data_IF_003170895794
#
_entry.id   IF_003170895794
#
_cell.length_a   1.000
_cell.length_b   1.000
_cell.length_c   1.000
_cell.angle_alpha   90.00
_cell.angle_beta   90.00
_cell.angle_gamma   90.00
#
_symmetry.space_group_name_H-M   'P 1'
#
loop_
_entity.id
_entity.type
_entity.pdbx_description
1 polymer ?
#
# COMPACT_ATOMS: atom_id res chain seq x y z
N UNK A 1 12.29 -6.93 15.72
CA UNK A 1 11.89 -7.66 14.81
C UNK A 1 12.60 -6.83 13.84
N UNK A 2 13.33 -7.64 12.70
CA UNK A 2 14.47 -7.21 11.51
C UNK A 2 13.44 -7.86 10.73
N UNK A 3 12.55 -8.37 9.92
CA UNK A 3 12.03 -8.67 9.06
C UNK A 3 12.28 -8.18 7.73
N UNK A 4 12.60 -9.17 6.92
CA UNK A 4 12.90 -8.86 5.31
C UNK A 4 12.62 -9.28 4.04
N UNK A 5 10.99 -9.19 4.89
CA UNK A 5 9.95 -10.06 3.49
C UNK A 5 8.90 -8.35 3.14
N UNK A 6 8.06 -9.08 2.22
CA UNK A 6 6.80 -7.79 2.50
C UNK A 6 5.59 -8.04 3.19
N UNK A 7 4.76 -7.17 3.55
CA UNK A 7 3.64 -6.83 3.92
C UNK A 7 2.34 -6.87 3.32
N UNK A 8 1.44 -7.75 3.33
CA UNK A 8 0.29 -8.12 3.30
C UNK A 8 -1.03 -7.57 3.78
N UNK A 9 -1.45 -6.86 3.47
CA UNK A 9 -3.53 -6.42 4.48
C UNK A 9 -4.03 -7.59 4.14
N UNK A 10 -4.27 -7.58 5.04
CA UNK A 10 -5.54 -8.31 5.21
C UNK A 10 -6.78 -8.24 3.90
N UNK A 11 -7.92 -8.93 3.78
CA UNK A 11 -9.24 -9.03 2.66
C UNK A 11 -9.83 -7.37 3.40
N UNK A 12 -9.54 -6.17 2.26
CA UNK A 12 -10.47 -4.62 2.60
C UNK A 12 -9.76 -4.31 4.03
N UNK A 13 -8.53 -5.36 5.09
CA UNK A 13 -8.21 -4.41 6.14
C UNK A 13 -7.90 -3.13 6.33
N UNK A 14 -7.43 -2.55 5.49
CA UNK A 14 -6.90 -0.79 5.46
C UNK A 14 -8.19 0.16 5.26
N UNK A 15 -9.20 -0.47 5.08
CA UNK A 15 -10.29 0.29 5.24
C UNK A 15 -11.17 0.86 7.05
N UNK A 16 -11.03 -0.09 7.76
CA UNK A 16 -11.00 -0.15 9.09
C UNK A 16 -9.94 0.81 9.81
N UNK A 17 -9.45 1.94 9.34
CA UNK A 17 -8.78 2.60 9.49
C UNK A 17 -9.31 3.88 9.76
N UNK A 18 -8.91 4.58 10.80
CA UNK A 18 -9.59 6.23 10.21
C UNK A 18 -9.09 6.80 9.62
N UNK A 19 -10.29 7.18 8.57
CA UNK A 19 -9.66 8.60 7.37
C UNK A 19 -9.53 7.18 6.62
N UNK A 20 -9.66 6.30 6.64
CA UNK A 20 -9.46 5.49 5.28
C UNK A 20 -10.60 4.49 4.63
N UNK A 21 -10.56 4.14 3.46
CA UNK A 21 -12.16 3.52 2.66
C UNK A 21 -11.48 2.26 1.75
N UNK A 22 -12.10 1.12 1.44
CA UNK A 22 -11.69 0.57 0.23
C UNK A 22 -10.91 1.44 -0.78
N UNK A 23 -11.68 2.06 -0.83
CA UNK A 23 -10.45 3.18 -2.38
C UNK A 23 -9.72 4.00 -1.75
N UNK A 24 -9.59 4.38 -0.76
CA UNK A 24 -8.59 5.36 -0.34
C UNK A 24 -8.21 4.77 1.41
N UNK A 25 -6.50 4.66 1.68
CA UNK A 25 -5.63 4.68 2.61
C UNK A 25 -4.47 4.78 2.59
N UNK A 26 -3.85 5.97 1.86
CA UNK A 26 -2.48 6.52 2.13
C UNK A 26 -1.55 5.44 3.51
N UNK A 27 -2.58 6.23 4.41
CA UNK A 27 -1.89 5.51 5.85
C UNK A 27 -1.37 4.14 6.04
N UNK A 28 -2.32 3.37 5.35
CA UNK A 28 -1.24 1.86 5.73
C UNK A 28 -0.21 1.63 4.98
N UNK A 29 -0.12 2.43 3.42
CA UNK A 29 0.99 2.46 2.62
C UNK A 29 2.22 3.04 3.77
N UNK A 30 2.32 4.04 3.90
CA UNK A 30 3.13 4.83 5.33
C UNK A 30 3.05 4.27 6.50
N UNK A 31 2.71 3.06 6.96
CA UNK A 31 2.67 2.40 7.74
C UNK A 31 3.59 1.03 7.62
N UNK A 32 3.94 0.43 6.49
CA UNK A 32 4.32 -0.46 5.80
C UNK A 32 3.76 -1.33 5.54
N UNK A 33 2.39 -1.16 5.16
CA UNK A 33 1.69 -2.40 3.70
C UNK A 33 2.53 -2.06 2.54
N UNK A 34 2.83 -3.18 2.25
CA UNK A 34 3.74 -3.16 0.77
C UNK A 34 2.92 -3.78 0.13
N UNK A 35 1.47 -4.54 0.14
CA UNK A 35 0.56 -5.19 -0.56
C UNK A 35 -0.96 -4.76 -0.08
N UNK A 36 -1.72 -4.47 -0.70
CA UNK A 36 -3.14 -4.18 -0.19
C UNK A 36 -3.55 -5.34 -0.80
N UNK A 37 -4.40 -6.14 -0.10
CA UNK A 37 -5.61 -7.44 -0.75
C UNK A 37 -6.90 -6.56 -0.41
N UNK A 38 -7.14 -5.79 -2.02
CA UNK A 38 -8.46 -5.61 -2.04
C UNK A 38 -9.11 -6.16 -3.47
N UNK A 39 -10.37 -6.72 -3.00
CA UNK A 39 -10.78 -7.35 -4.15
C UNK A 39 -11.66 -7.03 -5.35
N UNK A 40 -12.35 -5.42 -4.85
CA UNK A 40 -13.50 -5.16 -5.65
C UNK A 40 -13.15 -3.54 -5.99
N UNK A 41 -12.47 -3.09 -5.15
CA UNK A 41 -11.87 -1.85 -5.23
C UNK A 41 -10.35 -1.36 -5.79
N UNK A 42 -10.06 -2.42 -6.41
CA UNK A 42 -8.51 -2.13 -6.44
C UNK A 42 -8.04 -1.37 -8.12
N UNK A 43 -9.13 -0.75 -8.73
CA UNK A 43 -8.75 0.17 -9.45
C UNK A 43 -8.92 1.87 -9.06
N UNK A 44 -9.41 1.67 -8.59
CA UNK A 44 -10.04 3.42 -7.63
C UNK A 44 -8.62 3.40 -6.39
N UNK A 45 -8.76 2.37 -5.51
CA UNK A 45 -7.56 2.62 -5.00
C UNK A 45 -6.17 2.87 -5.71
N UNK A 46 -5.67 2.04 -6.95
CA UNK A 46 -4.74 2.48 -7.17
C UNK A 46 -4.78 3.70 -7.72
N UNK A 47 -5.59 4.22 -8.63
CA UNK A 47 -5.70 6.03 -8.93
C UNK A 47 -5.63 6.66 -8.11
N UNK A 48 -5.83 6.10 -6.90
CA UNK A 48 -5.88 7.14 -5.92
C UNK A 48 -4.41 7.25 -5.10
N UNK A 49 -3.94 5.88 -4.85
CA UNK A 49 -2.51 5.96 -4.51
C UNK A 49 -1.45 6.57 -5.54
N UNK A 50 -1.87 6.62 -6.68
CA UNK A 50 -0.74 7.38 -8.05
C UNK A 50 -1.44 8.65 -7.75
N UNK A 51 -1.82 9.53 -7.27
CA UNK A 51 -2.21 10.72 -6.95
C UNK A 51 -1.41 11.11 -5.64
N UNK A 52 -1.71 10.39 -4.96
CA UNK A 52 -1.16 11.02 -3.45
C UNK A 52 0.49 10.54 -3.58
N UNK A 53 0.96 9.31 -4.64
CA UNK A 53 2.18 9.90 -4.82
C UNK A 53 3.17 10.88 -5.82
N UNK A 54 1.74 11.00 -6.57
CA UNK A 54 2.48 12.78 -7.80
C UNK A 54 1.88 13.70 -6.71
N UNK A 55 1.56 13.87 -5.91
CA UNK A 55 1.68 14.68 -4.41
C UNK A 55 2.21 14.94 -3.60
N UNK A 56 2.98 14.09 -3.50
CA UNK A 56 4.06 13.63 -2.48
C UNK A 56 3.16 12.92 -0.87
N UNK A 57 2.36 12.85 -1.07
CA UNK A 57 1.42 12.10 0.34
C UNK A 57 1.80 10.71 0.69
N UNK A 58 2.35 10.10 -0.26
CA UNK A 58 3.56 8.96 0.03
C UNK A 58 4.47 9.30 -1.04
N UNK A 59 5.94 9.38 -0.03
CA UNK A 59 7.00 9.18 -0.93
C UNK A 59 7.39 8.29 -1.95
N UNK A 60 8.36 8.74 -3.10
CA UNK A 60 8.52 7.38 -4.19
C UNK A 60 9.10 6.53 -3.43
N UNK A 61 10.09 6.81 -2.30
CA UNK A 61 11.37 6.36 -1.40
C UNK A 61 10.07 5.25 -0.89
N UNK A 62 9.44 5.25 -0.83
CA UNK A 62 8.19 4.31 0.06
C UNK A 62 7.67 3.11 -0.64
N UNK A 63 7.25 3.97 -2.22
CA UNK A 63 7.00 2.71 -3.18
C UNK A 63 8.47 1.96 -3.49
N UNK A 64 9.47 2.53 -3.64
CA UNK A 64 10.18 1.90 -4.24
C UNK A 64 10.86 0.95 -3.40
N UNK A 65 10.51 1.27 -2.06
CA UNK A 65 10.68 -0.13 -1.15
C UNK A 65 9.82 -1.32 -1.27
N UNK A 66 8.47 -0.38 -1.17
CA UNK A 66 7.55 -2.02 -1.38
C UNK A 66 7.31 -2.62 -2.82
N UNK A 67 8.26 -2.55 -3.74
CA UNK A 67 7.82 -2.75 -4.88
C UNK A 67 9.05 -3.78 -4.28
N UNK A 68 10.08 -3.36 -4.41
CA UNK A 68 11.58 -4.11 -3.86
C UNK A 68 11.66 -5.16 -3.13
N UNK A 69 10.52 -5.38 -2.23
CA UNK A 69 10.52 -6.43 -0.96
C UNK A 69 9.53 -7.49 -1.92
N UNK A 70 8.65 -6.45 -2.83
CA UNK A 70 7.82 -7.97 -3.20
C UNK A 70 8.33 -8.54 -4.62
N UNK A 71 9.56 -7.71 -5.36
CA UNK A 71 10.49 -8.24 -6.18
C UNK A 71 11.71 -8.75 -5.56
N UNK A 72 12.05 -9.09 -4.29
CA UNK A 72 13.03 -10.15 -3.87
C UNK A 72 12.51 -11.18 -3.56
N UNK A 73 10.91 -11.37 -3.12
CA UNK A 73 10.27 -12.84 -2.96
C UNK A 73 9.76 -13.39 -4.34
N UNK A 74 9.60 -12.71 -5.44
CA UNK A 74 9.31 -13.34 -6.80
C UNK A 74 10.35 -14.06 -7.21
N UNK A 75 11.29 -13.40 -7.64
CA UNK A 75 13.23 -13.30 -8.24
C UNK A 75 13.76 -14.60 -7.93
#
# INVERSE_FOLDING_TARGET
>A
MNFDGFIIGDWNGHEELWFCSTKNCPRAFNAGVDVYMVPEDWKELRENLIKQIKSGRISKARLDEAVRRVLNVKS
#
